data_IF_608480670679
#
_entry.id   IF_608480670679
#
_cell.length_a   1.000
_cell.length_b   1.000
_cell.length_c   1.000
_cell.angle_alpha   90.00
_cell.angle_beta   90.00
_cell.angle_gamma   90.00
#
_symmetry.space_group_name_H-M   'P 1'
#
loop_
_entity.id
_entity.type
_entity.pdbx_description
1 polymer ?
#
# COMPACT_ATOMS: atom_id res chain seq x y z
N UNK A 1 20.34 -7.25 -9.97
CA UNK A 1 20.01 -8.46 -8.95
C UNK A 1 18.68 -8.59 -9.02
N UNK A 2 18.29 -9.90 -9.86
CA UNK A 2 16.52 -10.45 -9.51
C UNK A 2 16.23 -10.31 -7.88
N UNK A 3 15.07 -9.26 -7.68
CA UNK A 3 14.39 -9.85 -6.29
C UNK A 3 13.76 -11.37 -6.85
N UNK A 4 14.43 -12.44 -6.03
CA UNK A 4 13.53 -13.78 -6.23
C UNK A 4 11.94 -13.74 -5.59
N UNK A 5 11.60 -14.17 -7.03
CA UNK A 5 9.78 -14.45 -6.95
C UNK A 5 9.26 -14.84 -5.36
N UNK A 6 9.76 -15.71 -4.68
CA UNK A 6 9.60 -16.00 -2.93
C UNK A 6 9.52 -15.14 -2.29
N UNK A 7 10.65 -14.43 -2.40
CA UNK A 7 10.38 -12.79 -1.52
C UNK A 7 9.64 -11.79 -1.75
N UNK A 8 8.58 -11.68 -2.84
CA UNK A 8 7.88 -10.99 -3.87
C UNK A 8 6.41 -11.09 -3.27
N UNK A 9 6.49 -12.31 -3.23
CA UNK A 9 5.27 -12.91 -2.52
C UNK A 9 4.99 -12.90 -1.01
N UNK A 10 6.34 -12.99 -0.67
CA UNK A 10 6.14 -12.76 1.61
C UNK A 10 6.05 -10.82 1.20
N UNK A 11 6.28 -10.31 0.64
CA UNK A 11 6.47 -8.61 0.52
C UNK A 11 4.93 -8.08 0.36
N UNK A 12 4.30 -9.05 -0.35
CA UNK A 12 3.14 -8.49 -0.85
C UNK A 12 2.23 -8.85 -0.16
N UNK A 13 2.43 -10.26 0.80
CA UNK A 13 1.38 -10.32 1.59
C UNK A 13 2.12 -9.06 2.76
N UNK A 14 3.16 -9.06 3.18
CA UNK A 14 3.07 -8.09 4.49
C UNK A 14 2.84 -6.77 4.02
N UNK A 15 2.66 -6.27 2.45
CA UNK A 15 1.67 -4.86 2.29
C UNK A 15 0.61 -5.33 2.13
N UNK A 16 -0.30 -6.17 2.32
CA UNK A 16 -1.49 -5.98 2.11
C UNK A 16 -1.77 -5.94 4.10
N UNK A 17 -0.98 -6.90 4.96
CA UNK A 17 -1.76 -6.96 6.08
C UNK A 17 -1.43 -5.80 7.14
N UNK A 18 0.14 -4.58 6.00
CA UNK A 18 0.04 -2.98 6.47
C UNK A 18 -1.24 -2.46 6.71
N UNK A 19 -1.45 -2.47 5.27
CA UNK A 19 -2.31 -1.95 5.27
C UNK A 19 -4.33 -2.12 5.06
N UNK A 20 -4.10 -3.19 5.16
CA UNK A 20 -5.64 -3.63 5.93
C UNK A 20 -5.32 -3.09 7.30
N UNK A 21 -4.58 -3.05 8.53
CA UNK A 21 -4.49 -2.86 9.74
C UNK A 21 -4.66 -1.19 9.47
N UNK A 22 -4.48 -0.26 8.29
CA UNK A 22 -4.27 0.76 8.40
C UNK A 22 -3.79 1.54 7.68
N UNK A 23 -2.53 1.22 7.37
CA UNK A 23 -1.07 2.05 7.02
C UNK A 23 -1.82 2.69 5.39
N UNK A 24 -1.47 3.95 5.26
CA UNK A 24 -1.32 4.22 4.16
C UNK A 24 -0.73 3.77 2.90
N UNK A 25 -0.95 4.14 1.72
CA UNK A 25 0.16 3.66 0.86
C UNK A 25 0.91 4.68 0.48
N UNK A 26 1.45 5.61 1.09
CA UNK A 26 2.37 6.80 1.53
C UNK A 26 3.87 6.04 2.02
N UNK A 27 2.91 5.39 3.31
CA UNK A 27 3.43 4.74 4.54
C UNK A 27 4.47 3.59 4.10
N UNK A 28 3.55 2.61 3.30
CA UNK A 28 3.65 1.36 2.97
C UNK A 28 5.60 1.71 1.45
N UNK A 29 5.21 2.95 1.11
CA UNK A 29 6.36 3.00 -0.05
C UNK A 29 7.22 3.71 0.61
N UNK A 30 7.50 4.61 2.25
CA UNK A 30 8.56 4.93 2.87
C UNK A 30 9.30 3.44 3.76
N UNK A 31 8.41 2.41 4.00
CA UNK A 31 8.96 1.67 4.52
C UNK A 31 8.91 0.81 4.04
N UNK A 32 8.52 0.25 2.94
CA UNK A 32 9.14 -0.65 1.88
C UNK A 32 10.93 -0.39 0.49
N UNK A 33 10.94 1.08 0.47
CA UNK A 33 11.49 1.62 -0.27
C UNK A 33 11.32 1.10 -1.94
N UNK A 34 9.94 1.43 -2.20
CA UNK A 34 9.08 0.94 -3.28
C UNK A 34 8.41 2.11 -3.92
N UNK A 35 8.94 2.26 -5.29
CA UNK A 35 7.63 3.28 -5.66
C UNK A 35 6.28 3.17 -5.09
N UNK A 36 5.61 4.08 -5.51
CA UNK A 36 4.10 4.26 -5.07
C UNK A 36 3.40 3.22 -5.92
N UNK A 37 3.80 3.20 -7.67
CA UNK A 37 3.02 2.20 -8.29
C UNK A 37 3.72 1.21 -8.11
N UNK A 38 4.75 0.77 -8.02
CA UNK A 38 4.95 -1.26 -7.54
C UNK A 38 4.16 -1.37 -6.21
N UNK A 39 4.01 -0.55 -5.09
CA UNK A 39 3.17 -0.99 -4.03
C UNK A 39 1.98 -1.04 -4.01
N UNK A 40 1.37 0.33 -5.53
CA UNK A 40 0.07 -0.32 -5.97
C UNK A 40 -0.22 -1.70 -6.46
N UNK A 41 0.41 -1.51 -7.54
CA UNK A 41 0.25 -2.83 -8.44
C UNK A 41 0.83 -4.19 -7.47
N UNK A 42 1.61 -4.28 -6.60
CA UNK A 42 2.00 -5.17 -5.71
C UNK A 42 -0.08 -5.98 -4.87
N UNK A 43 -0.47 -4.61 -4.15
CA UNK A 43 -1.60 -4.81 -3.75
C UNK A 43 -2.41 -5.05 -4.09
N UNK A 44 -2.97 -4.44 -5.55
CA UNK A 44 -3.70 -4.84 -6.68
C UNK A 44 -3.59 -6.01 -6.53
N UNK A 45 -2.48 -6.63 -7.04
CA UNK A 45 -2.35 -7.85 -7.14
C UNK A 45 -2.62 -9.10 -6.46
N UNK A 46 -1.84 -8.25 -5.03
CA UNK A 46 -2.64 -9.33 -3.81
C UNK A 46 -3.86 -9.42 -3.23
N UNK A 47 -4.75 -8.76 -4.22
CA UNK A 47 -6.00 -9.27 -4.14
C UNK A 47 -6.60 -8.11 -2.62
N UNK A 48 -5.75 -7.23 -2.12
CA UNK A 48 -6.00 -5.82 -1.12
C UNK A 48 -7.12 -5.30 -1.52
N UNK A 49 -8.43 -5.07 -0.92
CA UNK A 49 -9.45 -4.37 -1.12
C UNK A 49 -8.99 -2.72 -1.11
N UNK A 50 -8.77 -2.17 -1.80
CA UNK A 50 -8.25 -0.88 -2.40
C UNK A 50 -9.52 0.39 -1.63
N UNK A 51 -9.15 1.00 -0.27
CA UNK A 51 -9.49 1.98 0.13
C UNK A 51 -10.04 3.10 -0.78
N UNK A 52 -11.61 3.47 -0.93
CA UNK A 52 -11.50 4.59 -2.27
C UNK A 52 -10.25 5.86 -1.31
N UNK A 53 -10.03 6.32 -2.92
CA UNK A 53 -9.31 7.49 -2.44
C UNK A 53 -10.01 8.74 -1.73
N UNK A 54 -10.70 8.68 -0.47
CA UNK A 54 -11.45 9.27 0.17
C UNK A 54 -11.70 9.00 1.41
N UNK A 55 -10.81 7.85 1.91
CA UNK A 55 -11.40 7.48 3.52
C UNK A 55 -10.90 8.33 4.32
N UNK A 56 -11.89 7.85 5.51
CA UNK A 56 -11.87 8.94 6.81
C UNK A 56 -11.20 10.07 7.28
N UNK A 57 -9.64 10.08 6.72
CA UNK A 57 -8.69 10.66 6.83
C UNK A 57 -8.67 12.31 5.60
N UNK A 58 -9.97 12.11 5.14
CA UNK A 58 -10.23 13.18 4.86
C UNK A 58 -10.63 14.39 6.20
N UNK A 59 -9.52 15.13 6.38
CA UNK A 59 -9.50 16.56 7.50
C UNK A 59 -10.31 17.31 6.16
N UNK A 60 -11.59 17.25 6.46
CA UNK A 60 -12.20 18.13 5.72
C UNK A 60 -11.76 19.39 5.81
N UNK A 61 -11.15 20.08 4.54
CA UNK A 61 -10.80 21.29 4.25
C UNK A 61 -12.10 22.09 4.97
N UNK A 62 -12.16 22.49 6.06
CA UNK A 62 -12.95 23.48 6.23
C UNK A 62 -12.41 25.04 5.58
N UNK A 63 -12.84 25.32 4.42
CA UNK A 63 -12.90 26.24 3.89
C UNK A 63 -13.51 26.66 4.46
N UNK A 64 -13.26 28.43 5.08
CA UNK A 64 -13.91 28.72 5.64
C UNK A 64 -14.42 29.82 4.76
#
# INVERSE_FOLDING_TARGET
MRQSKASRDQMMTQLRNAYESGASIRSLVATSGKSYGSVHSMLVQSGAVMRSRGGPNHRSRKIA
#
